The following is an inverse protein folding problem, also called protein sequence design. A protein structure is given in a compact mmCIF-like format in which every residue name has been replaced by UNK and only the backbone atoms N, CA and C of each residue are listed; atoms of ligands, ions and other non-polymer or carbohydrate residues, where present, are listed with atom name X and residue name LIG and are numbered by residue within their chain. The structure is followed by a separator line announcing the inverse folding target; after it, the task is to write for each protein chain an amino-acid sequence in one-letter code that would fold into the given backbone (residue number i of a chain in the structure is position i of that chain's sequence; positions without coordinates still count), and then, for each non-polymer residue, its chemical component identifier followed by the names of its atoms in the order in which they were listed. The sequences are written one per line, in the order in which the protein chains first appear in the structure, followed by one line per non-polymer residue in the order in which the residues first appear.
data_IF_206355605169
#
_entry.id   IF_206355605169
#
_cell.length_a   1.000
_cell.length_b   1.000
_cell.length_c   1.000
_cell.angle_alpha   90.00
_cell.angle_beta   90.00
_cell.angle_gamma   90.00
#
_symmetry.space_group_name_H-M   'P 1'
#
loop_
_entity.id
_entity.type
_entity.pdbx_description
1 polymer ?
#
# COMPACT_ATOMS: atom_id res chain seq x y z
N UNK A 1 -21.53 -4.85 17.18
CA UNK A 1 -20.45 -4.68 18.65
C UNK A 1 -19.02 -5.94 17.40
N UNK A 2 -18.14 -5.58 17.01
CA UNK A 2 -17.55 -6.88 16.99
C UNK A 2 -17.07 -7.78 18.23
N UNK A 3 -16.91 -9.35 17.97
CA UNK A 3 -16.38 -9.90 18.79
C UNK A 3 -15.71 -9.95 19.52
N UNK A 4 -14.38 -9.68 18.83
CA UNK A 4 -13.18 -9.34 19.07
C UNK A 4 -12.15 -8.34 17.81
N UNK A 5 -10.70 -8.04 18.13
CA UNK A 5 -9.69 -7.59 17.59
C UNK A 5 -8.60 -8.15 17.62
N UNK A 6 -8.30 -8.68 16.57
CA UNK A 6 -7.24 -9.62 16.08
C UNK A 6 -6.22 -8.84 15.51
N UNK A 7 -5.09 -8.44 16.29
CA UNK A 7 -4.24 -7.57 15.69
C UNK A 7 -2.75 -8.51 15.88
N UNK A 8 -2.47 -8.54 14.25
CA UNK A 8 -1.53 -9.37 13.37
C UNK A 8 -0.41 -8.78 13.75
N UNK A 9 -0.41 -6.96 14.21
CA UNK A 9 0.76 -6.44 13.96
C UNK A 9 2.26 -6.76 14.88
N UNK A 10 3.43 -6.05 14.78
CA UNK A 10 4.31 -6.91 15.66
C UNK A 10 4.32 -5.98 16.47
N UNK A 11 4.90 -6.54 17.92
CA UNK A 11 5.46 -5.44 19.47
C UNK A 11 5.91 -3.95 19.09
N UNK A 12 5.96 -3.73 19.88
CA UNK A 12 6.35 -2.08 19.88
C UNK A 12 7.94 -2.10 19.95
N UNK A 13 9.15 -2.13 18.99
CA UNK A 13 10.23 -1.86 19.73
C UNK A 13 10.44 -0.49 20.25
N UNK A 14 11.50 -0.94 20.91
CA UNK A 14 12.84 0.28 21.53
C UNK A 14 12.96 1.71 20.93
N UNK A 15 13.21 1.40 19.34
CA UNK A 15 13.37 2.18 18.35
C UNK A 15 11.76 2.98 18.02
N UNK A 16 10.61 2.28 17.88
CA UNK A 16 9.50 2.48 17.66
C UNK A 16 8.82 3.45 18.93
N UNK A 17 9.51 3.17 20.27
CA UNK A 17 9.14 4.11 21.33
C UNK A 17 9.82 5.38 21.04
N UNK A 18 11.22 5.50 20.74
CA UNK A 18 11.66 6.70 20.65
C UNK A 18 11.64 7.20 19.41
N UNK A 19 10.91 7.03 18.55
CA UNK A 19 9.82 7.72 17.53
C UNK A 19 8.94 8.24 18.02
N UNK A 20 8.04 7.51 18.86
CA UNK A 20 6.88 7.86 19.48
C UNK A 20 6.81 8.80 20.52
N UNK A 21 8.10 9.14 21.05
CA UNK A 21 8.13 10.69 21.91
C UNK A 21 7.83 11.84 20.78
N UNK A 22 9.23 11.46 19.88
CA UNK A 22 9.28 12.47 18.76
C UNK A 22 7.99 12.91 17.90
N UNK A 23 6.92 11.88 17.83
CA UNK A 23 5.75 12.39 17.30
C UNK A 23 4.79 12.91 18.32
N UNK A 24 5.02 12.83 19.93
CA UNK A 24 4.05 13.08 20.45
C UNK A 24 4.75 14.58 20.52
N UNK A 25 5.90 15.10 20.56
CA UNK A 25 6.75 16.28 20.79
C UNK A 25 5.71 17.04 19.42
N UNK A 26 6.07 16.43 18.23
CA UNK A 26 5.66 17.31 16.79
C UNK A 26 3.76 17.05 16.65
N UNK A 27 3.17 16.04 17.20
CA UNK A 27 2.12 16.11 16.67
C UNK A 27 1.16 15.30 17.75
N UNK A 28 1.16 15.88 19.10
CA UNK A 28 0.39 15.52 20.09
C UNK A 28 -1.31 15.29 20.12
N UNK A 29 -1.91 15.93 19.18
CA UNK A 29 -2.92 15.30 19.21
C UNK A 29 -3.54 14.15 18.41
N UNK A 30 -3.01 13.57 17.00
CA UNK A 30 -3.19 12.69 16.57
C UNK A 30 -2.73 11.42 17.38
N UNK A 31 -1.60 11.71 18.43
CA UNK A 31 -0.80 10.41 18.89
C UNK A 31 -1.80 10.04 20.55
N UNK A 32 -1.89 11.04 20.61
CA UNK A 32 -3.11 11.16 21.87
C UNK A 32 -4.61 10.28 21.33
N UNK A 33 -5.22 10.91 20.15
CA UNK A 33 -6.11 10.50 19.83
C UNK A 33 -6.08 8.76 19.53
N UNK A 34 -4.65 8.24 19.02
CA UNK A 34 -4.46 6.97 18.53
C UNK A 34 -4.00 6.36 19.54
N UNK A 35 -3.45 6.56 21.01
CA UNK A 35 -3.85 5.96 22.28
C UNK A 35 -4.96 5.93 22.76
N UNK A 36 -5.84 6.70 22.63
CA UNK A 36 -7.14 6.82 22.99
C UNK A 36 -8.14 5.44 22.35
N UNK A 37 -7.82 5.62 21.07
CA UNK A 37 -8.53 4.59 20.77
C UNK A 37 -7.97 2.74 20.95
N UNK A 38 -6.84 2.80 21.12
CA UNK A 38 -5.76 1.55 21.58
C UNK A 38 -6.47 0.99 22.47
N UNK A 39 -6.44 2.03 23.65
CA UNK A 39 -7.42 2.02 24.72
C UNK A 39 -8.53 1.62 24.98
N UNK A 40 -9.10 2.24 24.02
CA UNK A 40 -10.75 1.86 23.71
C UNK A 40 -11.09 0.64 23.55
N UNK A 41 -10.00 -0.15 22.13
CA UNK A 41 -10.51 -0.97 22.06
C UNK A 41 -9.75 -2.51 22.70
N UNK A 42 -9.05 -2.14 24.04
CA UNK A 42 -8.57 -2.86 24.73
C UNK A 42 -9.77 -3.30 25.91
N UNK A 43 -10.37 -2.44 25.89
CA UNK A 43 -11.42 -2.35 27.21
C UNK A 43 -12.70 -2.98 26.39
N UNK A 44 -12.95 -2.46 25.11
CA UNK A 44 -14.53 -2.43 24.74
C UNK A 44 -14.59 -3.87 23.76
N UNK A 45 -13.90 -4.06 23.16
CA UNK A 45 -14.02 -4.56 21.69
C UNK A 45 -12.95 -6.10 21.77
N UNK A 46 -12.58 -6.30 23.15
CA UNK A 46 -11.71 -7.87 22.96
C UNK A 46 -10.36 -7.57 22.34
N UNK A 47 -9.35 -6.69 22.29
CA UNK A 47 -8.27 -6.96 22.05
C UNK A 47 -7.64 -8.06 21.88
N UNK A 48 -6.72 -8.91 21.00
CA UNK A 48 -5.92 -9.80 21.24
C UNK A 48 -4.43 -9.31 20.33
N UNK A 49 -3.57 -9.40 21.40
CA UNK A 49 -2.27 -8.72 20.33
C UNK A 49 -1.07 -9.98 20.16
N UNK A 50 -0.53 -9.91 18.99
CA UNK A 50 0.76 -11.16 18.89
C UNK A 50 0.22 -12.20 17.94
N UNK A 51 -1.31 -11.85 17.46
CA UNK A 51 -2.00 -12.95 16.62
C UNK A 51 -1.07 -13.73 15.36
N UNK A 52 -0.96 -14.73 15.56
CA UNK A 52 -0.31 -15.60 13.99
C UNK A 52 -1.42 -16.21 13.20
N UNK A 53 -0.31 -16.79 12.45
CA UNK A 53 -1.42 -17.73 11.12
C UNK A 53 -2.40 -17.72 11.33
N UNK A 54 -3.57 -16.67 10.87
CA UNK A 54 -4.81 -16.57 10.51
C UNK A 54 -5.45 -17.74 9.70
N UNK A 55 -6.20 -18.00 9.69
CA UNK A 55 -7.14 -19.13 8.86
C UNK A 55 -8.30 -18.76 8.89
N UNK A 56 -9.21 -18.63 7.70
CA UNK A 56 -10.86 -18.46 7.52
C UNK A 56 -11.23 -19.23 7.34
N UNK A 57 -12.10 -20.25 7.81
CA UNK A 57 -13.15 -21.25 7.67
C UNK A 57 -14.43 -21.35 7.08
N UNK A 58 -14.69 -22.29 6.31
CA UNK A 58 -16.21 -22.12 5.28
C UNK A 58 -16.25 -22.90 4.06
N UNK A 59 -17.03 -23.21 3.73
CA UNK A 59 -17.26 -23.95 2.96
C UNK A 59 -18.13 -22.41 1.19
N UNK A 60 -19.24 -22.38 1.71
CA UNK A 60 -19.80 -21.30 0.86
C UNK A 60 -19.70 -19.92 1.86
N UNK A 61 -19.70 -19.85 2.86
CA UNK A 61 -19.38 -18.92 3.68
C UNK A 61 -18.36 -19.15 4.85
N UNK A 62 -17.74 -17.94 5.38
CA UNK A 62 -17.13 -17.67 6.54
C UNK A 62 -18.45 -18.54 7.63
N UNK A 63 -18.05 -19.40 8.56
CA UNK A 63 -18.19 -20.03 9.75
C UNK A 63 -17.38 -19.93 10.81
N UNK A 64 -16.06 -19.80 10.96
CA UNK A 64 -15.28 -19.25 12.34
C UNK A 64 -13.86 -19.47 11.60
N UNK A 65 -13.17 -18.88 11.95
CA UNK A 65 -11.50 -18.66 12.55
C UNK A 65 -10.67 -19.34 13.53
N UNK A 66 -9.78 -19.77 12.58
CA UNK A 66 -8.51 -20.17 13.76
C UNK A 66 -7.52 -19.40 13.42
N UNK A 67 -7.04 -19.09 14.82
CA UNK A 67 -5.84 -18.06 14.77
C UNK A 67 -4.66 -18.79 16.09
N UNK A 68 -3.18 -18.19 16.18
CA UNK A 68 -2.42 -18.33 16.98
C UNK A 68 -2.40 -17.26 17.69
N UNK A 69 -2.20 -17.16 19.29
CA UNK A 69 -1.90 -15.93 20.17
C UNK A 69 -0.84 -16.55 21.01
N UNK A 70 0.38 -16.09 20.89
CA UNK A 70 1.33 -16.48 22.39
C UNK A 70 1.25 -17.98 22.01
N UNK A 71 1.58 -18.97 20.85
CA UNK A 71 1.89 -20.03 20.50
C UNK A 71 0.78 -21.55 21.27
N UNK A 72 -0.53 -20.31 21.42
CA UNK A 72 -2.00 -21.50 21.53
C UNK A 72 -2.59 -20.94 20.13
N UNK A 73 -3.32 -22.52 19.98
CA UNK A 73 -4.45 -22.20 18.98
C UNK A 73 -5.92 -21.52 19.52
N UNK A 74 -6.80 -20.72 18.95
CA UNK A 74 -7.99 -20.57 19.02
C UNK A 74 -8.69 -20.40 18.04
N UNK A 75 -9.85 -21.22 18.35
CA UNK A 75 -11.62 -21.31 17.41
C UNK A 75 -12.23 -20.32 17.93
N UNK A 76 -12.34 -19.10 16.52
CA UNK A 76 -13.47 -18.44 17.04
C UNK A 76 -15.13 -18.29 16.04
N UNK A 77 -16.08 -18.67 16.43
CA UNK A 77 -17.35 -19.01 15.35
C UNK A 77 -17.30 -17.38 15.12
N UNK A 78 -17.28 -17.31 13.71
CA UNK A 78 -18.25 -15.69 13.37
C UNK A 78 -18.42 -15.62 12.07
N UNK A 79 -19.40 -14.94 11.03
CA UNK A 79 -19.90 -14.99 9.59
C UNK A 79 -19.50 -13.75 9.46
N UNK A 80 -18.39 -12.77 9.99
CA UNK A 80 -17.86 -11.87 8.89
C UNK A 80 -16.56 -11.40 9.80
N UNK A 81 -15.91 -11.52 8.92
CA UNK A 81 -14.17 -10.86 9.00
C UNK A 81 -13.90 -9.83 7.98
N UNK A 82 -13.06 -8.71 9.27
CA UNK A 82 -13.03 -7.44 8.63
C UNK A 82 -11.54 -7.73 8.31
N UNK A 83 -10.69 -7.49 7.35
CA UNK A 83 -9.11 -7.21 7.38
C UNK A 83 -8.69 -5.58 6.89
N UNK A 84 -7.70 -5.60 7.74
CA UNK A 84 -6.90 -4.39 7.48
C UNK A 84 -5.76 -4.83 7.65
N UNK A 85 -4.84 -4.28 6.40
CA UNK A 85 -3.31 -4.68 6.35
C UNK A 85 -2.85 -3.36 5.77
N UNK A 86 -3.35 -2.02 6.50
CA UNK A 86 -2.46 -1.03 6.32
C UNK A 86 -3.02 -0.48 4.72
N UNK A 87 -2.45 0.29 3.95
CA UNK A 87 -2.95 1.46 2.93
C UNK A 87 -1.38 1.24 1.96
N UNK A 88 -1.48 1.72 0.63
CA UNK A 88 -0.47 1.55 -0.50
C UNK A 88 -0.53 2.57 -1.99
N UNK A 89 0.27 3.40 -1.76
CA UNK A 89 -0.13 4.59 -3.08
C UNK A 89 -0.71 3.99 -4.11
N UNK A 90 -1.78 4.07 -4.51
CA UNK A 90 -2.43 4.04 -5.90
C UNK A 90 -1.67 4.27 -7.29
N UNK A 91 -0.81 3.62 -7.66
CA UNK A 91 0.09 3.53 -8.38
C UNK A 91 -0.11 3.88 -9.54
N UNK A 92 -1.22 2.98 -10.22
CA UNK A 92 -1.93 2.48 -11.58
C UNK A 92 -1.55 3.92 -12.37
N UNK A 93 -2.27 4.68 -11.93
CA UNK A 93 -2.28 5.96 -13.39
C UNK A 93 -0.94 6.25 -13.38
N UNK A 94 -0.03 6.63 -12.68
CA UNK A 94 1.34 7.33 -12.83
C UNK A 94 2.04 6.47 -13.24
N UNK A 95 2.30 4.81 -13.05
CA UNK A 95 3.26 4.16 -13.83
C UNK A 95 2.59 4.04 -15.44
N UNK A 96 1.14 3.96 -15.53
CA UNK A 96 0.41 4.22 -17.32
C UNK A 96 0.84 5.29 -17.63
N UNK A 97 1.43 6.20 -17.01
CA UNK A 97 1.48 7.77 -17.56
C UNK A 97 3.19 7.67 -17.75
N UNK A 98 4.04 6.24 -17.64
CA UNK A 98 5.53 6.84 -17.35
C UNK A 98 6.45 7.08 -16.64
N UNK A 99 6.13 7.49 -15.49
CA UNK A 99 6.40 7.68 -14.31
C UNK A 99 7.49 7.29 -13.83
N UNK A 100 8.45 7.27 -13.93
CA UNK A 100 9.46 6.01 -12.61
C UNK A 100 9.16 6.15 -11.11
N UNK A 101 9.05 4.90 -10.90
CA UNK A 101 8.79 4.36 -9.41
C UNK A 101 9.61 3.42 -9.10
N UNK A 102 9.78 3.36 -7.64
CA UNK A 102 11.18 2.48 -6.64
C UNK A 102 10.25 2.21 -5.73
N UNK A 103 10.82 0.30 -5.60
CA UNK A 103 10.48 0.23 -4.35
C UNK A 103 10.84 0.69 -3.07
N UNK A 104 10.22 1.30 -2.42
CA UNK A 104 9.84 1.26 -0.89
C UNK A 104 9.93 0.52 0.27
N UNK A 105 11.17 0.05 0.74
CA UNK A 105 11.01 -1.07 1.57
C UNK A 105 10.77 -0.74 2.94
N UNK A 106 10.54 0.31 3.62
CA UNK A 106 9.90 1.12 4.57
C UNK A 106 8.06 0.70 4.54
N UNK A 107 8.18 0.98 3.52
CA UNK A 107 6.00 0.73 3.51
C UNK A 107 6.01 -0.57 2.59
N UNK A 108 7.15 -0.97 2.36
CA UNK A 108 6.79 -2.13 1.34
C UNK A 108 5.92 -1.85 0.08
N UNK A 109 5.89 -1.07 -0.51
CA UNK A 109 5.19 -0.37 -1.85
C UNK A 109 5.91 0.27 -2.68
N UNK A 110 5.02 0.43 -3.74
CA UNK A 110 6.07 1.23 -5.21
C UNK A 110 5.24 2.64 -5.03
N UNK A 111 6.59 3.27 -4.80
CA UNK A 111 6.32 5.19 -4.81
C UNK A 111 7.17 5.37 -6.11
N UNK A 112 6.48 6.55 -6.88
CA UNK A 112 7.08 7.37 -7.30
C UNK A 112 7.86 8.28 -7.04
N UNK A 113 8.82 8.29 -8.33
CA UNK A 113 10.04 9.57 -7.59
C UNK A 113 9.77 10.68 -8.38
N UNK A 114 9.57 11.09 -6.77
CA UNK A 114 9.15 12.78 -7.06
C UNK A 114 10.13 13.66 -6.55
N UNK A 115 10.20 14.73 -7.56
CA UNK A 115 10.94 16.28 -6.69
C UNK A 115 10.64 17.25 -6.49
N UNK A 116 11.43 18.01 -5.68
CA UNK A 116 11.19 19.26 -5.06
C UNK A 116 9.48 18.99 -4.55
N UNK A 117 8.39 20.05 -5.35
CA UNK A 117 7.44 19.97 -4.38
C UNK A 117 6.83 18.73 -4.52
N UNK A 118 6.39 18.08 -5.91
CA UNK A 118 5.91 17.40 -6.53
C UNK A 118 5.92 16.95 -8.14
N UNK A 119 7.40 17.29 -8.66
CA UNK A 119 7.89 17.28 -9.97
C UNK A 119 7.67 15.79 -9.81
N UNK A 120 7.74 15.22 -11.55
CA UNK A 120 7.92 13.88 -11.76
C UNK A 120 9.15 13.46 -12.31
N UNK A 121 9.27 12.47 -13.15
CA UNK A 121 10.29 11.89 -14.11
C UNK A 121 9.35 12.36 -15.42
N UNK A 122 8.22 12.57 -15.73
CA UNK A 122 7.78 13.45 -16.19
C UNK A 122 7.55 15.05 -16.30
N UNK A 123 8.08 15.72 -17.15
CA UNK A 123 8.09 17.37 -16.85
C UNK A 123 6.74 17.93 -16.51
N UNK A 124 5.32 17.33 -17.61
CA UNK A 124 4.38 17.93 -17.83
C UNK A 124 3.35 17.34 -16.76
N UNK A 125 3.60 16.24 -15.56
CA UNK A 125 3.06 15.60 -14.53
C UNK A 125 3.45 15.73 -13.02
N UNK A 126 2.92 15.99 -12.34
CA UNK A 126 2.75 16.69 -11.04
C UNK A 126 2.58 15.62 -10.18
N UNK A 127 2.61 14.86 -8.95
CA UNK A 127 1.61 14.12 -8.01
C UNK A 127 1.92 14.91 -6.53
N UNK A 128 1.07 14.38 -5.86
CA UNK A 128 0.81 15.12 -5.02
C UNK A 128 -0.08 13.76 -3.77
N UNK A 129 -0.40 14.00 -2.29
CA UNK A 129 -0.71 13.56 -1.30
C UNK A 129 -0.31 12.02 -1.45
N UNK A 130 -1.52 11.07 -1.37
CA UNK A 130 -1.38 9.80 -0.95
C UNK A 130 -1.32 9.27 -2.14
N UNK A 131 -1.30 9.30 -3.09
CA UNK A 131 -0.63 8.99 -4.67
C UNK A 131 0.74 8.91 -4.99
N UNK A 132 1.66 9.80 -3.62
CA UNK A 132 3.18 9.59 -3.62
C UNK A 132 3.18 8.76 -3.04
N UNK A 133 2.88 9.00 -1.40
CA UNK A 133 3.40 8.30 -0.73
C UNK A 133 1.98 8.56 0.46
N UNK A 134 1.86 7.55 1.35
CA UNK A 134 0.62 7.60 2.78
C UNK A 134 1.72 8.73 3.38
N UNK A 135 1.18 9.97 3.98
CA UNK A 135 1.39 10.72 4.46
C UNK A 135 0.10 10.95 5.43
N UNK A 136 -1.37 11.07 4.64
CA UNK A 136 -2.43 11.32 5.41
C UNK A 136 -2.75 12.79 4.92
N UNK A 137 -3.91 12.64 5.17
CA UNK A 137 -4.91 13.70 4.72
C UNK A 137 -4.03 15.31 4.70
N UNK A 138 -3.32 15.82 6.48
CA UNK A 138 -3.32 17.22 6.13
C UNK A 138 -1.83 17.01 5.36
N UNK A 139 -1.61 16.07 5.18
CA UNK A 139 0.15 16.19 4.43
C UNK A 139 -0.53 16.52 2.89
N UNK A 140 -1.41 16.04 2.95
CA UNK A 140 -1.59 15.89 1.50
C UNK A 140 -2.32 17.13 0.86
N UNK A 141 -2.78 18.44 1.76
CA UNK A 141 -3.21 19.53 1.49
C UNK A 141 -2.32 20.19 1.57
N UNK A 142 -1.05 19.92 2.62
CA UNK A 142 0.24 20.95 2.28
C UNK A 142 1.02 20.74 1.39
N UNK A 143 0.95 19.91 0.77
CA UNK A 143 1.89 19.03 -0.30
C UNK A 143 0.80 19.54 -1.13
N UNK A 144 -0.20 19.87 -2.01
CA UNK A 144 -0.89 20.28 -2.80
C UNK A 144 -0.61 21.57 -3.02
N UNK A 145 -0.41 22.44 -1.88
CA UNK A 145 -0.13 24.26 -1.98
C UNK A 145 0.95 23.87 -2.28
N UNK A 146 1.82 23.39 -2.03
CA UNK A 146 3.65 24.33 -2.65
C UNK A 146 3.38 23.13 -4.11
N UNK A 147 2.59 22.01 -4.95
CA UNK A 147 2.56 21.51 -6.22
C UNK A 147 2.11 22.39 -6.73
N UNK A 148 1.14 22.96 -6.49
CA UNK A 148 0.32 24.29 -7.14
C UNK A 148 1.15 25.54 -7.35
N UNK A 149 2.12 26.05 -6.81
CA UNK A 149 3.19 27.02 -6.46
C UNK A 149 4.28 26.32 -7.18
N UNK A 150 4.84 25.46 -7.63
CA UNK A 150 5.97 24.68 -8.30
C UNK A 150 5.42 24.67 -9.66
N UNK A 151 3.97 23.89 -9.89
CA UNK A 151 3.43 24.32 -11.43
C UNK A 151 3.17 25.63 -11.91
N UNK A 152 2.68 27.08 -10.84
CA UNK A 152 2.51 28.06 -11.47
C UNK A 152 3.81 28.75 -12.03
N UNK A 153 4.87 28.70 -11.55
CA UNK A 153 6.33 29.43 -11.24
C UNK A 153 6.16 28.09 -12.60
N UNK A 154 5.91 26.87 -13.07
CA UNK A 154 6.69 26.25 -14.09
C UNK A 154 5.87 26.74 -15.58
N UNK A 155 4.64 26.92 -15.15
CA UNK A 155 3.63 28.00 -16.36
C UNK A 155 4.06 29.29 -16.02
N UNK A 156 4.89 30.08 -15.52
CA UNK A 156 5.95 31.68 -16.02
C UNK A 156 5.23 32.57 -15.14
N UNK A 157 4.41 31.95 -14.04
CA UNK A 157 3.80 32.75 -13.17
C UNK A 157 4.94 33.63 -12.13
N UNK A 158 4.90 34.59 -12.51
CA UNK A 158 5.92 35.66 -11.64
C UNK A 158 5.67 35.72 -10.03
N UNK A 159 5.47 34.77 -9.19
CA UNK A 159 5.31 34.90 -7.72
C UNK A 159 4.45 33.65 -7.46
N UNK A 160 5.41 33.02 -6.79
CA UNK A 160 5.10 32.03 -5.48
C UNK A 160 6.14 31.82 -4.74
N UNK A 161 5.70 32.68 -3.93
CA UNK A 161 6.98 32.71 -2.67
C UNK A 161 6.92 31.94 -1.72
N UNK A 162 6.32 30.43 -2.06
CA UNK A 162 6.52 29.25 -1.00
C UNK A 162 7.48 28.38 -0.94
N UNK A 163 8.31 28.39 -1.65
CA UNK A 163 9.52 27.44 -2.27
C UNK A 163 10.98 27.25 -1.31
N UNK A 164 11.11 28.03 -1.02
CA UNK A 164 12.24 28.48 0.01
C UNK A 164 12.02 27.41 1.01
N UNK A 165 11.46 27.13 1.68
CA UNK A 165 11.72 26.09 2.86
C UNK A 165 10.37 24.88 3.22
N UNK A 166 10.50 24.30 3.30
CA UNK A 166 9.31 23.04 4.20
C UNK A 166 8.53 23.82 4.90
N UNK A 167 6.94 23.49 5.06
CA UNK A 167 6.30 23.96 6.46
C UNK A 167 6.54 23.09 7.41
N UNK A 168 6.59 24.12 8.65
CA UNK A 168 6.82 23.67 9.97
C UNK A 168 6.06 22.62 10.08
N UNK A 169 4.75 22.79 10.03
CA UNK A 169 3.70 21.55 9.74
C UNK A 169 3.87 20.19 9.02
N UNK A 170 4.46 20.46 8.08
CA UNK A 170 4.74 19.34 6.96
C UNK A 170 6.32 18.70 7.70
N UNK A 171 6.50 18.82 8.37
CA UNK A 171 7.77 18.31 8.73
C UNK A 171 7.92 17.92 10.17
N UNK A 172 6.76 18.23 10.93
CA UNK A 172 6.10 17.80 12.23
C UNK A 172 5.32 16.48 11.74
N UNK A 173 4.45 16.46 10.62
CA UNK A 173 3.96 15.54 10.05
C UNK A 173 4.89 13.98 9.31
N UNK A 174 5.70 14.28 9.34
CA UNK A 174 6.59 13.74 8.95
C UNK A 174 7.61 13.18 9.84
N UNK A 175 8.18 13.09 11.20
CA UNK A 175 7.83 12.98 12.43
C UNK A 175 7.11 12.11 13.19
N UNK A 176 5.52 11.96 12.82
CA UNK A 176 4.60 11.44 12.98
C UNK A 176 4.51 10.27 12.28
N UNK A 177 4.65 10.39 10.72
CA UNK A 177 4.66 9.22 9.70
C UNK A 177 6.06 8.35 9.88
N UNK A 178 6.71 8.94 10.14
CA UNK A 178 8.17 7.90 10.31
C UNK A 178 8.04 6.86 11.98
N UNK A 179 7.31 7.73 12.90
CA UNK A 179 6.46 6.48 14.18
C UNK A 179 5.62 5.79 13.48
N UNK A 180 4.62 6.15 13.14
CA UNK A 180 3.85 4.92 12.13
C UNK A 180 4.14 3.90 11.50
N UNK A 181 5.28 4.88 10.39
CA UNK A 181 5.80 3.70 9.09
C UNK A 181 6.55 2.17 10.54
N UNK A 182 7.28 2.26 11.38
CA UNK A 182 8.26 1.80 12.43
C UNK A 182 7.07 1.03 13.27
N UNK A 183 5.79 1.76 14.13
CA UNK A 183 5.41 1.30 14.70
C UNK A 183 3.95 0.01 14.10
N UNK A 184 3.77 0.40 12.91
CA UNK A 184 2.46 -0.59 12.51
C UNK A 184 3.31 -0.70 10.85
N UNK A 185 4.60 -1.91 10.76
CA UNK A 185 4.80 -2.06 9.31
C UNK A 185 3.97 -3.18 8.82
N UNK A 186 3.86 -3.61 7.44
CA UNK A 186 2.99 -4.47 6.96
C UNK A 186 3.45 -6.01 7.42
N UNK A 187 2.14 -7.00 7.64
CA UNK A 187 2.57 -8.25 8.44
C UNK A 187 3.06 -8.89 7.51
N UNK A 188 3.72 -9.64 7.66
CA UNK A 188 4.61 -10.92 6.65
C UNK A 188 4.10 -11.74 6.18
N UNK A 189 2.79 -12.25 7.00
CA UNK A 189 1.76 -13.36 6.84
C UNK A 189 0.88 -12.54 5.27
N UNK A 190 1.21 -11.50 5.07
CA UNK A 190 0.02 -10.75 3.88
C UNK A 190 1.08 -10.50 2.76
N UNK A 191 2.59 -9.99 3.22
CA UNK A 191 3.47 -10.40 2.23
C UNK A 191 3.81 -11.41 1.38
N UNK A 192 4.04 -12.59 2.00
CA UNK A 192 4.52 -13.80 2.19
C UNK A 192 3.60 -14.68 2.56
N UNK A 193 2.41 -14.70 1.80
CA UNK A 193 1.57 -16.07 2.43
C UNK A 193 1.91 -17.35 2.31
N UNK A 194 1.40 -18.14 3.05
CA UNK A 194 1.27 -19.92 3.11
C UNK A 194 0.79 -20.27 1.25
N UNK A 195 1.79 -21.13 0.85
CA UNK A 195 1.56 -21.60 -0.53
C UNK A 195 0.09 -22.21 -1.00
N UNK A 196 -0.89 -22.37 0.21
CA UNK A 196 -2.60 -22.74 0.03
C UNK A 196 -3.11 -21.62 -0.93
N UNK A 197 -2.71 -19.93 -0.44
CA UNK A 197 -3.50 -18.84 -0.32
C UNK A 197 -3.74 -18.53 -1.17
N UNK A 198 -4.89 -18.02 -1.97
CA UNK A 198 -4.62 -17.17 -3.19
C UNK A 198 -4.33 -15.90 -3.31
N UNK A 199 -3.66 -15.83 -4.36
CA UNK A 199 -2.85 -14.17 -4.68
C UNK A 199 -4.02 -13.67 -5.48
N UNK A 200 -4.02 -14.27 -6.59
CA UNK A 200 -5.00 -13.72 -7.80
C UNK A 200 -6.49 -14.46 -7.81
N UNK A 201 -7.06 -13.60 -6.84
CA UNK A 201 -9.05 -13.92 -7.06
C UNK A 201 -9.61 -13.77 -8.05
N UNK A 202 -9.45 -13.19 -8.95
CA UNK A 202 -9.76 -12.92 -10.43
C UNK A 202 -9.42 -14.01 -11.48
N UNK A 203 -8.21 -14.59 -11.15
CA UNK A 203 -7.74 -15.92 -12.18
C UNK A 203 -7.32 -17.41 -10.76
N UNK A 204 -7.74 -17.18 -9.81
CA UNK A 204 -7.10 -18.16 -8.99
C UNK A 204 -6.35 -18.71 -8.63
N UNK A 205 -5.01 -18.10 -8.65
CA UNK A 205 -3.41 -18.35 -8.68
C UNK A 205 -3.34 -18.34 -7.41
N UNK A 206 -2.55 -19.29 -6.69
CA UNK A 206 -2.45 -19.45 -5.34
C UNK A 206 -1.03 -19.01 -5.16
N UNK A 207 -0.25 -18.88 -3.71
CA UNK A 207 0.77 -18.73 -3.71
C UNK A 207 2.14 -19.62 -3.87
N UNK A 208 1.60 -20.93 -3.92
CA UNK A 208 2.52 -21.57 -4.80
C UNK A 208 3.18 -21.54 -6.04
N UNK A 209 2.01 -21.42 -7.09
CA UNK A 209 1.93 -21.39 -8.53
C UNK A 209 3.08 -20.09 -9.14
N UNK A 210 3.08 -18.91 -7.99
CA UNK A 210 3.65 -17.53 -8.37
C UNK A 210 5.38 -18.13 -7.69
N UNK A 211 5.73 -18.75 -6.75
CA UNK A 211 7.01 -19.68 -6.48
C UNK A 211 7.53 -20.19 -7.72
N UNK A 212 6.36 -21.48 -7.93
CA UNK A 212 6.84 -22.24 -8.52
C UNK A 212 7.49 -21.42 -10.24
N UNK A 213 6.68 -20.61 -10.62
CA UNK A 213 6.91 -19.68 -11.79
C UNK A 213 8.52 -19.24 -11.66
N UNK A 214 8.88 -18.50 -10.41
CA UNK A 214 9.85 -17.75 -10.24
C UNK A 214 11.20 -18.64 -10.07
N UNK A 215 11.11 -19.93 -9.51
CA UNK A 215 11.87 -20.75 -9.95
C UNK A 215 12.32 -21.50 -10.75
N UNK A 216 10.53 -21.71 -12.05
CA UNK A 216 11.71 -21.65 -13.29
C UNK A 216 12.09 -20.74 -14.03
N UNK A 217 12.95 -20.06 -13.27
CA UNK A 217 13.44 -18.93 -14.21
C UNK A 217 12.85 -17.09 -14.84
N UNK A 218 11.01 -17.56 -14.39
CA UNK A 218 10.65 -15.97 -14.84
C UNK A 218 11.32 -14.94 -14.02
N UNK A 219 11.51 -14.07 -14.93
CA UNK A 219 12.36 -13.08 -14.52
C UNK A 219 11.56 -11.79 -13.58
N UNK A 220 10.19 -11.38 -13.94
CA UNK A 220 8.89 -10.82 -13.18
C UNK A 220 7.81 -11.01 -13.64
N UNK A 221 6.75 -10.11 -12.72
CA UNK A 221 5.60 -10.41 -13.21
C UNK A 221 5.19 -10.44 -14.40
N UNK A 222 5.17 -9.40 -15.32
CA UNK A 222 5.03 -9.42 -16.71
C UNK A 222 5.14 -11.03 -17.50
N UNK A 223 5.88 -11.66 -17.38
CA UNK A 223 6.50 -12.68 -17.76
C UNK A 223 5.56 -13.57 -17.48
N UNK A 224 5.67 -13.85 -15.56
CA UNK A 224 4.88 -14.85 -15.27
C UNK A 224 3.28 -14.74 -15.72
N UNK A 225 2.53 -13.71 -15.83
CA UNK A 225 1.35 -13.26 -16.32
C UNK A 225 1.07 -14.49 -17.15
N UNK A 226 1.91 -14.64 -18.67
CA UNK A 226 1.87 -15.61 -19.28
C UNK A 226 1.51 -17.09 -19.04
N UNK A 227 2.14 -17.58 -17.87
CA UNK A 227 1.64 -18.67 -17.26
C UNK A 227 0.66 -18.88 -16.91
N UNK A 228 1.07 -18.19 -15.48
CA UNK A 228 -0.04 -17.92 -14.23
C UNK A 228 -1.48 -17.13 -15.38
N UNK A 229 -1.60 -16.37 -15.83
CA UNK A 229 -2.09 -15.17 -15.78
C UNK A 229 -2.59 -14.67 -14.70
N UNK A 230 -2.01 -14.63 -13.50
CA UNK A 230 -1.81 -13.94 -12.34
C UNK A 230 -2.14 -12.52 -12.87
N UNK A 231 -2.70 -11.56 -12.66
CA UNK A 231 -2.67 -9.71 -13.22
C UNK A 231 -3.80 -9.46 -13.74
N UNK A 232 -4.60 -10.36 -14.67
CA UNK A 232 -5.01 -10.73 -15.89
C UNK A 232 -6.54 -9.93 -15.77
N UNK A 233 -7.30 -10.59 -14.39
CA UNK A 233 -8.61 -9.89 -14.22
C UNK A 233 -8.74 -8.33 -14.35
N UNK A 234 -10.08 -8.44 -14.07
CA UNK A 234 -10.93 -7.12 -14.59
C UNK A 234 -9.90 -5.85 -13.39
N UNK A 235 -9.45 -6.58 -12.45
CA UNK A 235 -8.62 -5.98 -11.42
C UNK A 235 -7.52 -5.13 -11.69
N UNK A 236 -6.72 -5.99 -12.66
CA UNK A 236 -5.65 -5.36 -13.19
C UNK A 236 -4.27 -5.63 -12.03
N UNK A 237 -4.25 -6.44 -12.12
CA UNK A 237 -3.13 -6.61 -11.05
C UNK A 237 -3.02 -5.31 -9.59
N UNK A 238 -4.41 -4.99 -9.66
CA UNK A 238 -4.48 -3.84 -8.35
C UNK A 238 -4.04 -4.34 -6.32
N UNK A 239 -5.04 -6.13 -7.03
CA UNK A 239 -4.67 -6.52 -5.62
C UNK A 239 -3.98 -7.22 -5.17
N UNK A 240 -3.36 -7.93 -6.32
CA UNK A 240 -2.50 -9.05 -6.16
C UNK A 240 -0.51 -8.54 -6.52
N UNK A 241 -0.30 -7.66 -6.99
CA UNK A 241 0.88 -7.12 -7.79
C UNK A 241 1.83 -7.01 -6.81
N UNK A 242 1.66 -6.66 -5.81
CA UNK A 242 2.85 -6.36 -4.71
C UNK A 242 3.17 -7.38 -4.26
N UNK A 243 2.20 -8.60 -3.97
CA UNK A 243 2.20 -9.47 -3.18
C UNK A 243 3.20 -10.41 -4.22
N UNK A 244 2.56 -10.44 -5.71
CA UNK A 244 2.90 -11.19 -6.47
C UNK A 244 4.80 -11.35 -6.80
N UNK A 245 5.15 -9.54 -7.01
CA UNK A 245 6.42 -9.03 -7.09
C UNK A 245 7.39 -9.51 -5.35
N UNK A 246 6.69 -9.59 -4.34
CA UNK A 246 7.31 -9.79 -3.11
C UNK A 246 7.55 -11.65 -3.45
N UNK A 247 6.48 -12.31 -3.66
CA UNK A 247 6.85 -14.07 -3.65
C UNK A 247 8.16 -14.09 -4.78
N UNK A 248 8.12 -13.57 -5.93
CA UNK A 248 8.91 -13.71 -6.93
C UNK A 248 10.02 -13.66 -6.34
N UNK A 249 10.65 -12.32 -5.70
CA UNK A 249 11.83 -11.86 -5.17
C UNK A 249 12.15 -12.57 -3.95
N UNK A 250 11.46 -13.17 -3.11
CA UNK A 250 11.39 -14.18 -2.25
C UNK A 250 12.02 -15.57 -3.15
N UNK A 251 11.47 -16.25 -3.79
CA UNK A 251 11.80 -17.27 -4.42
C UNK A 251 12.86 -17.43 -5.41
N UNK A 252 13.71 -16.50 -5.64
CA UNK A 252 14.35 -16.37 -6.62
C UNK A 252 15.97 -15.57 -5.59
N UNK A 253 15.34 -15.30 -4.23
CA UNK A 253 16.43 -14.40 -3.76
C UNK A 253 17.50 -13.10 -3.82
N UNK A 254 16.56 -12.40 -4.72
CA UNK A 254 16.80 -10.74 -5.38
C UNK A 254 15.89 -9.57 -4.63
N UNK A 255 15.80 -8.71 -4.79
CA UNK A 255 15.63 -7.81 -4.29
C UNK A 255 14.19 -7.30 -5.06
N UNK A 256 12.72 -7.28 -4.51
CA UNK A 256 11.34 -6.50 -5.13
C UNK A 256 11.93 -5.71 -6.18
N UNK A 257 12.49 -4.37 -6.30
CA UNK A 257 13.00 -3.47 -7.14
C UNK A 257 13.58 -4.07 -8.11
N UNK A 258 14.40 -5.25 -8.12
CA UNK A 258 14.59 -6.10 -9.60
C UNK A 258 14.14 -6.80 -10.16
N UNK A 259 13.11 -7.67 -9.53
CA UNK A 259 11.97 -8.58 -10.18
C UNK A 259 11.02 -7.09 -11.12
N UNK A 260 10.32 -6.15 -10.16
CA UNK A 260 9.82 -4.90 -10.70
C UNK A 260 8.48 -5.62 -10.56
N UNK A 261 7.58 -4.64 -11.09
CA UNK A 261 6.38 -4.52 -11.46
C UNK A 261 5.51 -4.94 -12.78
N UNK A 262 4.08 -5.13 -12.56
CA UNK A 262 3.52 -5.23 -13.90
C UNK A 262 3.76 -4.27 -14.75
N UNK A 263 3.43 -3.81 -15.82
CA UNK A 263 3.11 -2.88 -16.86
C UNK A 263 1.81 -2.81 -17.07
N UNK A 264 2.13 -1.16 -16.35
CA UNK A 264 0.47 -0.76 -16.20
C UNK A 264 0.23 -0.40 -17.77
N UNK A 265 -0.77 -0.92 -18.42
CA UNK A 265 -1.70 0.21 -19.44
C UNK A 265 -2.94 0.50 -19.62
N UNK A 266 -3.35 1.50 -20.11
CA UNK A 266 -4.67 1.57 -20.55
C UNK A 266 -5.43 0.83 -21.15
N UNK A 267 -6.94 0.93 -21.14
CA UNK A 267 -7.71 2.00 -19.93
C UNK A 267 -7.02 1.02 -18.12
N UNK A 268 -6.79 2.43 -17.38
CA UNK A 268 -6.70 2.27 -15.95
C UNK A 268 -7.87 1.79 -15.57
N UNK A 269 -9.03 1.84 -15.68
CA UNK A 269 -10.02 1.14 -15.30
C UNK A 269 -11.30 0.08 -16.24
N UNK A 270 -11.75 -1.02 -16.18
CA UNK A 270 -12.60 -1.00 -17.50
C UNK A 270 -13.69 0.34 -17.85
N UNK A 271 -13.92 0.38 -19.08
CA UNK A 271 -14.84 0.95 -19.65
C UNK A 271 -15.26 0.20 -21.08
N UNK A 272 -16.63 0.42 -21.41
CA UNK A 272 -17.28 -0.36 -21.87
C UNK A 272 -17.02 -0.07 -23.86
N UNK A 273 -17.31 -0.99 -24.68
CA UNK A 273 -16.73 -0.38 -25.90
C UNK A 273 -17.21 0.98 -26.64
N UNK A 274 -19.44 1.11 -26.23
CA UNK A 274 -19.88 2.31 -26.55
C UNK A 274 -19.48 3.20 -25.63
N UNK A 275 -18.70 3.69 -24.69
CA UNK A 275 -18.14 4.09 -23.99
C UNK A 275 -16.39 4.55 -24.88
N UNK A 276 -15.98 3.74 -25.41
CA UNK A 276 -14.28 3.83 -26.21
C UNK A 276 -15.05 4.58 -27.54
N UNK A 277 -16.40 4.10 -28.09
CA UNK A 277 -16.79 4.85 -29.81
C UNK A 277 -17.25 5.99 -29.56
N UNK A 278 -17.90 6.42 -27.80
CA UNK A 278 -18.29 7.92 -28.10
C UNK A 278 -17.19 8.95 -27.71
N UNK A 279 -16.15 8.53 -27.41
CA UNK A 279 -14.78 9.38 -27.24
C UNK A 279 -14.71 9.91 -29.20
N UNK A 280 -15.15 11.08 -28.59
CA UNK A 280 -14.72 12.27 -29.75
C UNK A 280 -13.18 12.60 -29.39
N UNK A 281 -12.51 11.94 -30.45
CA UNK A 281 -10.79 12.14 -30.49
C UNK A 281 -11.17 13.73 -31.81
N UNK A 282 -10.67 14.53 -30.41
CA UNK A 282 -10.30 16.08 -31.46
C UNK A 282 -9.44 15.71 -32.24
N UNK A 283 -10.28 15.79 -33.40
CA UNK A 283 -8.97 15.67 -34.48
C UNK A 283 -7.92 16.60 -33.92
N UNK A 284 -6.85 15.97 -34.45
CA UNK A 284 -5.59 17.27 -34.19
C UNK A 284 -5.85 18.67 -34.88
N UNK A 285 -5.76 19.36 -34.58
CA UNK A 285 -5.16 20.75 -35.39
C UNK A 285 -3.92 20.84 -36.37
#
# INVERSE_FOLDING_TARGET
MPQAILDTGPLLTLRSGLLGLEALLACPKPVLQGMSWLWSAKRKLGLIRGVRTLKAHGNDRLSSLTYDAHGHEYELSTSLLLVHDGVIPNTWLSMSAGIRHHFDSVQSCWVPDIHGAGSTSRKDISMVGDGVRIGGASVAVLQGERVACEVATYLGAKECSFLAAEPRALNRQRRLRRFLDQAFPPTNGFQLPTNETIVCRCEEVTAAEIRQVAASGCMGPNQGKAFTRCGMGPCMGRKCALTVSQLMADARGVSVDEIGHYRIRPPIRPITIGQLADINYCKNP
#
